data_IF_075169935666
#
_entry.id   IF_075169935666
#
_cell.length_a   1.000
_cell.length_b   1.000
_cell.length_c   1.000
_cell.angle_alpha   90.00
_cell.angle_beta   90.00
_cell.angle_gamma   90.00
#
_symmetry.space_group_name_H-M   'P 1'
#
loop_
_entity.id
_entity.type
_entity.pdbx_description
1 polymer ?
#
# COMPACT_ATOMS: atom_id res chain seq x y z
N UNK A 1 98.55 -37.99 8.50
CA UNK A 1 97.58 -39.10 7.79
C UNK A 1 96.10 -38.64 8.42
N UNK A 2 95.61 -38.11 7.42
CA UNK A 2 93.74 -37.74 8.09
C UNK A 2 93.99 -36.48 8.29
N UNK A 3 93.36 -35.46 7.99
CA UNK A 3 92.53 -33.96 8.38
C UNK A 3 92.23 -33.63 6.90
N UNK A 4 90.70 -34.36 6.77
CA UNK A 4 89.76 -33.36 6.47
C UNK A 4 88.91 -33.13 6.65
N UNK A 5 88.31 -31.59 7.10
CA UNK A 5 87.61 -30.73 7.80
C UNK A 5 86.07 -31.02 6.60
N UNK A 6 85.18 -31.81 7.45
CA UNK A 6 83.68 -31.72 6.77
C UNK A 6 83.46 -30.78 7.62
N UNK A 7 83.37 -29.33 7.30
CA UNK A 7 82.37 -28.55 7.69
C UNK A 7 80.87 -29.06 7.62
N UNK A 8 79.99 -29.16 8.95
CA UNK A 8 79.12 -29.23 9.16
C UNK A 8 78.00 -27.91 8.69
N UNK A 9 77.36 -28.67 7.08
CA UNK A 9 75.98 -28.03 6.78
C UNK A 9 75.06 -27.58 7.59
N UNK A 10 74.85 -26.05 8.16
CA UNK A 10 74.20 -25.75 8.63
C UNK A 10 72.81 -25.99 7.70
N UNK A 11 71.85 -26.61 7.73
CA UNK A 11 70.13 -26.30 7.33
C UNK A 11 69.81 -25.50 7.80
N UNK A 12 69.71 -24.05 7.29
CA UNK A 12 68.90 -23.25 7.39
C UNK A 12 67.31 -23.49 7.74
N UNK A 13 66.22 -23.88 8.20
CA UNK A 13 64.92 -23.61 8.22
C UNK A 13 64.36 -22.31 8.04
N UNK A 14 64.52 -22.26 6.76
CA UNK A 14 63.59 -21.14 6.29
C UNK A 14 61.97 -21.26 6.79
N UNK A 15 61.35 -20.07 6.92
CA UNK A 15 60.19 -20.46 7.37
C UNK A 15 59.50 -21.65 6.77
N UNK A 16 59.11 -22.36 6.94
CA UNK A 16 57.83 -23.32 6.07
C UNK A 16 56.70 -22.79 5.53
N UNK A 17 56.22 -22.09 4.74
CA UNK A 17 55.18 -21.96 4.62
C UNK A 17 54.24 -23.23 3.87
N UNK A 18 53.03 -23.09 4.64
CA UNK A 18 52.37 -24.36 4.84
C UNK A 18 52.30 -24.29 2.98
N UNK A 19 51.93 -25.45 2.20
CA UNK A 19 51.86 -26.07 0.96
C UNK A 19 50.43 -26.72 0.96
N UNK A 20 49.43 -26.14 0.02
CA UNK A 20 48.18 -26.64 -0.31
C UNK A 20 48.39 -26.85 -2.13
N UNK A 21 47.96 -28.45 -2.35
CA UNK A 21 47.74 -28.75 -3.35
C UNK A 21 49.08 -28.49 -4.18
N UNK A 22 50.01 -28.57 -3.93
CA UNK A 22 51.35 -27.88 -4.29
C UNK A 22 51.70 -26.77 -4.18
N UNK A 23 50.67 -26.07 -3.63
CA UNK A 23 51.12 -24.51 -4.01
C UNK A 23 51.06 -23.46 -2.30
N UNK A 24 52.22 -22.77 -2.22
CA UNK A 24 52.21 -21.84 -1.57
C UNK A 24 51.87 -20.54 -1.59
N UNK A 25 50.94 -20.13 -2.62
CA UNK A 25 50.49 -18.72 -3.24
C UNK A 25 49.52 -18.50 -2.41
N UNK A 26 48.68 -17.34 -2.15
CA UNK A 26 47.22 -17.27 -1.61
C UNK A 26 46.39 -17.92 -2.07
N UNK A 27 46.67 -18.34 -3.21
CA UNK A 27 45.07 -19.06 -4.23
C UNK A 27 44.87 -20.28 -3.83
N UNK A 28 46.29 -21.06 -3.33
CA UNK A 28 46.55 -22.19 -3.31
C UNK A 28 44.88 -23.29 -2.66
N UNK A 29 44.23 -22.39 -1.86
CA UNK A 29 43.00 -23.36 -1.43
C UNK A 29 41.76 -22.43 -2.40
N UNK A 30 41.93 -22.02 -3.26
CA UNK A 30 40.88 -21.63 -3.86
C UNK A 30 40.17 -21.99 -5.20
N UNK A 31 38.94 -22.41 -5.32
CA UNK A 31 38.47 -23.36 -6.17
C UNK A 31 37.57 -22.40 -7.07
N UNK A 32 36.92 -22.69 -8.64
CA UNK A 32 36.15 -21.95 -8.85
C UNK A 32 34.74 -22.85 -9.33
N UNK A 33 34.04 -23.08 -9.10
CA UNK A 33 32.10 -23.64 -9.29
C UNK A 33 31.20 -22.51 -10.43
N UNK A 34 31.61 -22.72 -11.28
CA UNK A 34 30.75 -22.44 -12.33
C UNK A 34 29.37 -22.19 -11.84
N UNK A 35 28.67 -23.49 -11.23
CA UNK A 35 27.25 -23.51 -11.18
C UNK A 35 26.73 -23.36 -9.43
N UNK A 36 27.58 -22.54 -9.16
CA UNK A 36 27.40 -21.95 -7.36
C UNK A 36 26.06 -21.27 -7.70
N UNK A 37 25.53 -21.54 -6.80
CA UNK A 37 23.96 -21.19 -6.30
C UNK A 37 24.77 -20.16 -5.08
N UNK A 38 25.23 -20.17 -4.78
CA UNK A 38 25.45 -18.68 -3.92
C UNK A 38 25.22 -17.54 -3.97
N UNK A 39 24.02 -16.98 -3.57
CA UNK A 39 23.82 -15.64 -3.77
C UNK A 39 23.82 -14.78 -2.88
N UNK A 40 24.68 -13.89 -2.55
CA UNK A 40 24.82 -12.73 -1.45
C UNK A 40 24.09 -11.42 -1.93
N UNK A 41 23.67 -10.78 -0.35
CA UNK A 41 22.62 -9.82 -0.22
C UNK A 41 22.01 -8.92 -1.27
N UNK A 42 23.33 -8.47 -1.93
CA UNK A 42 23.22 -7.60 -3.46
C UNK A 42 22.88 -8.31 -4.81
N UNK A 43 22.92 -9.72 -4.66
CA UNK A 43 22.00 -10.54 -5.64
C UNK A 43 23.06 -10.84 -6.62
N UNK A 44 24.40 -11.26 -5.90
CA UNK A 44 25.61 -11.81 -6.81
C UNK A 44 25.91 -13.28 -6.35
N UNK A 45 25.83 -13.71 -7.18
CA UNK A 45 26.69 -15.08 -7.07
C UNK A 45 28.30 -15.06 -7.04
N UNK A 46 28.62 -16.11 -6.24
CA UNK A 46 30.05 -16.45 -5.65
C UNK A 46 29.99 -17.40 -6.46
N UNK A 47 31.50 -17.13 -7.76
CA UNK A 47 31.79 -18.38 -7.72
C UNK A 47 32.71 -19.05 -7.55
N UNK A 48 34.02 -17.96 -6.67
CA UNK A 48 35.23 -18.33 -6.40
C UNK A 48 35.20 -18.82 -4.71
N UNK A 49 36.09 -20.00 -4.63
CA UNK A 49 35.89 -19.77 -2.83
C UNK A 49 37.49 -19.14 -2.66
N UNK A 50 37.18 -18.59 -1.52
CA UNK A 50 38.72 -17.84 -0.81
C UNK A 50 38.75 -19.11 0.45
N UNK A 51 40.07 -19.27 0.38
CA UNK A 51 41.02 -20.03 1.75
C UNK A 51 41.99 -19.58 1.87
N UNK A 52 42.63 -19.90 3.04
CA UNK A 52 44.20 -19.73 3.07
C UNK A 52 44.53 -21.30 4.13
N UNK A 53 45.90 -21.50 3.30
CA UNK A 53 46.33 -22.66 3.47
C UNK A 53 47.03 -22.56 4.91
N UNK A 54 46.68 -23.21 5.81
CA UNK A 54 47.20 -23.22 7.24
C UNK A 54 48.20 -24.41 7.81
N UNK A 55 48.32 -24.94 7.04
CA UNK A 55 48.67 -26.32 7.30
C UNK A 55 49.26 -26.99 6.30
N UNK A 56 50.35 -27.86 6.15
CA UNK A 56 50.27 -29.03 4.48
C UNK A 56 49.03 -29.92 4.00
N UNK A 57 48.19 -29.14 3.22
CA UNK A 57 47.18 -30.10 2.65
C UNK A 57 45.84 -29.34 3.87
N UNK A 58 45.54 -28.52 4.48
CA UNK A 58 44.81 -28.44 5.46
C UNK A 58 44.69 -26.67 5.12
N UNK A 59 43.48 -26.26 4.61
CA UNK A 59 42.80 -24.76 4.24
C UNK A 59 41.99 -24.11 5.35
N UNK A 60 41.61 -23.41 5.80
CA UNK A 60 41.22 -22.75 6.57
C UNK A 60 40.32 -21.41 5.39
N UNK A 61 39.05 -22.10 5.77
CA UNK A 61 38.04 -21.29 4.79
C UNK A 61 36.63 -20.67 5.41
N UNK A 62 36.86 -19.35 5.48
CA UNK A 62 35.79 -18.05 6.09
C UNK A 62 35.04 -17.60 5.45
N UNK A 63 34.89 -18.19 4.11
CA UNK A 63 33.89 -17.36 3.22
C UNK A 63 32.37 -17.97 3.43
N UNK A 64 31.86 -17.52 3.63
CA UNK A 64 29.88 -17.73 3.67
C UNK A 64 29.69 -18.62 2.41
N UNK A 65 28.65 -19.77 2.16
CA UNK A 65 28.48 -20.76 1.72
C UNK A 65 29.76 -21.67 0.85
N UNK A 66 30.95 -21.98 1.88
CA UNK A 66 31.67 -22.78 1.66
C UNK A 66 32.42 -23.47 2.52
N UNK A 67 33.24 -24.28 2.82
CA UNK A 67 33.93 -24.76 3.90
C UNK A 67 34.96 -25.89 3.59
N UNK A 68 36.18 -26.15 5.06
CA UNK A 68 37.17 -26.50 4.68
C UNK A 68 37.19 -27.93 4.39
N UNK A 69 37.47 -28.27 3.27
CA UNK A 69 37.42 -29.54 2.83
C UNK A 69 38.52 -30.41 2.32
N UNK A 70 39.78 -29.94 3.59
CA UNK A 70 41.26 -30.33 3.44
C UNK A 70 42.25 -29.78 2.75
N UNK A 71 42.33 -29.94 1.81
CA UNK A 71 43.34 -29.44 0.47
C UNK A 71 42.52 -27.98 -0.08
N UNK A 72 41.70 -27.71 -0.18
CA UNK A 72 40.95 -26.65 -0.52
C UNK A 72 39.54 -26.43 -0.21
N UNK A 73 38.66 -24.99 -0.33
CA UNK A 73 37.41 -24.65 0.33
C UNK A 73 36.10 -25.35 -0.84
N UNK A 74 35.17 -26.18 -0.32
CA UNK A 74 34.43 -27.03 -1.53
C UNK A 74 33.26 -25.82 -0.84
N UNK A 75 31.97 -25.87 -1.31
CA UNK A 75 30.85 -25.15 -2.13
C UNK A 75 29.94 -26.10 -0.82
N UNK A 76 29.24 -25.54 0.16
CA UNK A 76 27.94 -25.97 0.89
C UNK A 76 27.11 -26.88 -0.37
N UNK A 77 26.50 -27.82 0.30
CA UNK A 77 25.61 -28.40 -0.23
C UNK A 77 24.17 -27.62 -0.64
N UNK A 78 22.91 -27.53 -1.31
CA UNK A 78 22.28 -26.80 -1.96
C UNK A 78 21.19 -27.14 -0.34
N UNK A 79 20.47 -25.95 -0.46
CA UNK A 79 19.45 -25.99 0.50
C UNK A 79 17.69 -25.77 -0.64
N UNK A 80 16.94 -26.25 -0.61
CA UNK A 80 16.13 -25.64 -1.32
C UNK A 80 15.21 -24.35 -1.05
N UNK A 81 14.96 -23.24 -2.15
CA UNK A 81 15.38 -22.00 -1.84
C UNK A 81 15.53 -20.95 -0.66
N UNK A 82 16.54 -21.37 -0.46
CA UNK A 82 18.04 -20.66 0.22
C UNK A 82 18.65 -20.41 -0.80
N UNK A 83 19.54 -18.87 -0.90
CA UNK A 83 20.08 -18.04 -1.31
C UNK A 83 22.02 -18.38 -1.03
N UNK A 84 21.77 -18.50 0.37
CA UNK A 84 23.10 -18.93 1.54
C UNK A 84 23.31 -19.92 2.64
N UNK A 85 23.69 -20.99 2.02
CA UNK A 85 24.05 -21.72 2.91
C UNK A 85 25.18 -21.39 3.69
N UNK A 86 25.03 -21.81 5.50
CA UNK A 86 26.57 -22.54 5.75
C UNK A 86 26.43 -23.32 6.21
N UNK A 87 28.18 -23.85 6.12
CA UNK A 87 28.24 -25.39 6.69
C UNK A 87 29.67 -25.65 7.34
N UNK A 88 29.99 -26.71 7.82
CA UNK A 88 31.11 -27.09 8.33
C UNK A 88 32.01 -28.18 7.81
N UNK A 89 30.78 -28.87 6.92
CA UNK A 89 31.14 -30.03 6.16
C UNK A 89 30.10 -30.01 5.50
N UNK A 90 30.07 -31.25 4.71
CA UNK A 90 29.53 -31.93 3.45
C UNK A 90 27.65 -31.49 3.54
N UNK A 91 27.62 -31.97 4.86
CA UNK A 91 26.38 -32.63 5.47
C UNK A 91 25.57 -31.76 6.55
N UNK A 92 26.47 -30.90 6.66
CA UNK A 92 25.83 -30.20 7.93
C UNK A 92 25.43 -28.77 7.61
N UNK A 93 24.81 -28.53 6.36
CA UNK A 93 24.32 -27.35 5.73
C UNK A 93 22.98 -26.48 6.27
N UNK A 94 23.19 -25.30 6.72
CA UNK A 94 22.23 -24.84 7.19
C UNK A 94 21.45 -23.42 6.63
N UNK A 95 20.64 -23.09 6.14
CA UNK A 95 19.94 -21.86 5.59
C UNK A 95 20.69 -21.05 6.66
N UNK A 96 21.22 -19.96 6.04
CA UNK A 96 21.13 -18.37 6.58
C UNK A 96 20.65 -17.48 6.16
N UNK A 97 20.08 -17.47 4.79
CA UNK A 97 19.40 -16.69 4.31
C UNK A 97 18.47 -16.77 3.11
N UNK A 98 17.24 -17.32 3.35
CA UNK A 98 15.78 -17.91 2.41
C UNK A 98 15.87 -17.00 1.15
N UNK A 99 15.53 -16.91 -0.03
CA UNK A 99 15.42 -16.81 -1.53
C UNK A 99 14.24 -15.55 -0.85
N UNK A 100 14.49 -14.32 -1.43
CA UNK A 100 13.38 -13.20 -1.32
C UNK A 100 13.81 -12.88 0.30
N UNK A 101 14.92 -12.95 1.09
CA UNK A 101 15.33 -12.49 2.59
C UNK A 101 15.60 -11.59 2.45
N UNK A 102 15.20 -9.86 2.71
CA UNK A 102 15.70 -8.99 2.54
C UNK A 102 15.98 -8.46 3.67
N UNK A 103 15.68 -8.40 4.88
CA UNK A 103 15.94 -8.85 5.98
C UNK A 103 15.55 -9.54 7.37
N UNK A 104 16.67 -10.34 7.93
CA UNK A 104 15.84 -11.03 9.17
C UNK A 104 14.88 -10.38 10.43
N UNK A 105 13.75 -10.31 10.01
CA UNK A 105 12.32 -9.75 10.25
C UNK A 105 11.28 -10.77 10.28
N UNK A 106 10.13 -10.89 11.40
CA UNK A 106 8.99 -11.00 10.41
C UNK A 106 8.13 -10.01 9.45
N UNK A 107 7.76 -11.16 8.55
CA UNK A 107 7.30 -10.07 7.36
C UNK A 107 7.97 -9.90 5.91
N UNK A 108 9.18 -9.96 6.27
CA UNK A 108 10.01 -9.81 5.42
C UNK A 108 10.70 -10.95 4.90
N UNK A 109 10.07 -11.57 4.22
CA UNK A 109 10.59 -13.11 3.54
C UNK A 109 9.36 -13.69 2.66
N UNK A 110 10.17 -14.21 1.52
CA UNK A 110 9.12 -14.91 0.87
C UNK A 110 9.19 -16.50 1.76
N UNK A 111 10.00 -17.32 2.28
CA UNK A 111 10.09 -18.25 3.16
C UNK A 111 10.77 -17.93 4.37
N UNK A 112 10.05 -18.59 5.61
CA UNK A 112 10.60 -18.55 6.66
C UNK A 112 11.89 -19.60 6.79
N UNK A 113 12.83 -19.52 7.43
CA UNK A 113 14.26 -20.48 8.01
C UNK A 113 13.41 -20.97 9.22
N UNK A 114 13.06 -22.40 9.42
CA UNK A 114 13.23 -23.26 9.95
C UNK A 114 14.04 -23.11 11.02
N UNK A 115 13.29 -24.08 12.49
CA UNK A 115 14.00 -23.49 13.73
C UNK A 115 15.79 -24.40 13.82
N UNK A 116 15.61 -25.47 12.91
CA UNK A 116 16.89 -26.18 12.89
C UNK A 116 17.72 -25.82 12.24
N UNK A 117 17.23 -24.54 10.75
CA UNK A 117 17.30 -23.80 9.65
C UNK A 117 18.24 -25.02 9.11
N UNK A 118 17.23 -26.10 8.66
CA UNK A 118 17.32 -27.02 7.43
C UNK A 118 16.35 -26.88 6.45
N UNK A 119 15.79 -26.21 6.15
CA UNK A 119 14.68 -25.53 5.50
C UNK A 119 14.27 -24.32 5.10
N UNK A 120 13.96 -23.40 4.12
CA UNK A 120 13.09 -22.53 3.98
C UNK A 120 11.52 -22.98 3.56
N UNK A 121 10.77 -22.31 4.26
CA UNK A 121 9.36 -22.69 4.13
C UNK A 121 8.39 -21.64 3.79
N UNK A 122 7.23 -22.02 3.02
CA UNK A 122 6.46 -21.07 2.76
C UNK A 122 5.80 -20.00 3.38
N UNK A 123 5.55 -18.67 3.44
CA UNK A 123 4.54 -17.82 3.83
C UNK A 123 3.95 -18.10 4.61
N UNK A 124 3.39 -18.07 5.36
CA UNK A 124 2.03 -18.63 5.93
C UNK A 124 1.58 -17.51 6.67
N UNK A 125 0.07 -17.22 6.55
CA UNK A 125 -0.68 -16.36 7.02
C UNK A 125 -1.50 -17.13 8.23
N UNK A 126 -1.68 -16.17 9.52
CA UNK A 126 -2.34 -16.31 10.34
C UNK A 126 -3.06 -15.81 10.89
N UNK A 127 -4.51 -16.11 11.60
CA UNK A 127 -5.64 -15.06 12.06
C UNK A 127 -5.74 -15.65 13.37
N UNK A 128 -6.20 -14.87 13.88
CA UNK A 128 -6.82 -15.12 15.66
C UNK A 128 -7.69 -13.64 16.40
N UNK A 129 -8.48 -14.11 17.17
CA UNK A 129 -9.60 -12.94 17.80
C UNK A 129 -10.83 -13.12 17.43
N UNK A 130 -11.15 -14.07 16.57
CA UNK A 130 -12.71 -14.44 16.01
C UNK A 130 -13.36 -15.11 17.46
N UNK A 131 -14.44 -14.67 17.91
CA UNK A 131 -15.03 -15.53 18.84
C UNK A 131 -16.72 -15.55 18.62
N UNK A 132 -17.67 -16.45 18.56
CA UNK A 132 -18.69 -16.26 18.11
C UNK A 132 -19.41 -17.62 19.42
N UNK A 133 -19.93 -16.82 20.78
CA UNK A 133 -20.33 -17.42 22.01
C UNK A 133 -21.48 -18.41 21.61
N UNK A 134 -22.30 -18.03 20.97
CA UNK A 134 -23.75 -18.87 20.85
C UNK A 134 -23.55 -19.55 19.80
N UNK A 135 -22.81 -19.55 18.62
CA UNK A 135 -23.04 -21.08 17.42
C UNK A 135 -21.51 -21.52 17.13
N UNK A 136 -20.42 -20.52 17.55
CA UNK A 136 -19.20 -20.77 17.41
C UNK A 136 -18.71 -21.05 15.82
N UNK A 137 -17.55 -20.94 15.55
CA UNK A 137 -17.01 -20.35 14.27
C UNK A 137 -16.86 -21.98 13.68
N UNK A 138 -17.85 -21.66 12.54
CA UNK A 138 -17.93 -23.50 11.57
C UNK A 138 -16.48 -23.45 10.96
N UNK A 139 -16.15 -22.05 10.19
CA UNK A 139 -14.74 -22.70 8.94
C UNK A 139 -14.58 -21.41 8.38
N UNK A 140 -13.42 -21.14 8.25
CA UNK A 140 -12.33 -19.56 7.67
C UNK A 140 -12.77 -19.77 5.93
N UNK A 141 -13.01 -19.14 4.94
CA UNK A 141 -12.54 -18.78 3.59
C UNK A 141 -11.93 -17.82 3.25
N UNK A 142 -10.58 -17.84 2.99
CA UNK A 142 -9.39 -17.20 2.60
C UNK A 142 -9.35 -16.89 1.34
N UNK A 143 -9.38 -15.50 0.64
CA UNK A 143 -9.47 -15.40 -0.88
C UNK A 143 -7.83 -14.36 -0.92
N UNK A 144 -7.43 -14.40 -1.82
CA UNK A 144 -6.55 -13.48 -2.10
C UNK A 144 -6.87 -13.20 -3.21
N UNK A 145 -6.47 -11.74 -4.17
CA UNK A 145 -6.94 -11.19 -5.49
C UNK A 145 -5.62 -10.61 -5.73
N UNK A 146 -5.14 -10.30 -6.72
CA UNK A 146 -4.26 -9.55 -7.53
C UNK A 146 -5.02 -8.02 -7.35
N UNK A 147 -4.18 -6.92 -7.40
CA UNK A 147 -4.63 -5.52 -7.73
C UNK A 147 -3.83 -4.82 -8.63
N UNK A 148 -4.91 -4.34 -9.61
CA UNK A 148 -4.55 -3.22 -10.77
C UNK A 148 -4.39 -2.00 -10.60
N UNK A 149 -3.80 -1.21 -11.13
CA UNK A 149 -3.96 0.39 -11.33
C UNK A 149 -4.78 0.53 -12.51
N UNK A 150 -5.90 1.39 -12.20
CA UNK A 150 -6.65 2.29 -13.48
C UNK A 150 -6.65 3.24 -13.06
N UNK A 151 -6.24 4.35 -13.54
CA UNK A 151 -6.17 5.21 -13.60
C UNK A 151 -5.31 5.71 -12.39
N UNK A 152 -6.20 6.35 -11.48
CA UNK A 152 -5.56 6.73 -10.05
C UNK A 152 -6.30 6.17 -8.92
N UNK A 153 -6.74 4.87 -9.27
CA UNK A 153 -7.37 3.66 -8.65
C UNK A 153 -6.62 2.47 -8.83
N UNK A 154 -6.94 1.72 -7.44
CA UNK A 154 -5.89 0.41 -7.42
C UNK A 154 -7.47 -0.46 -7.38
N UNK A 155 -8.02 -1.26 -8.44
CA UNK A 155 -8.64 -2.32 -8.30
C UNK A 155 -8.67 -3.63 -8.32
N UNK A 156 -9.66 -4.22 -7.64
CA UNK A 156 -9.34 -6.07 -7.51
C UNK A 156 -8.85 -6.58 -8.95
N UNK A 157 -7.92 -7.32 -9.62
CA UNK A 157 -7.87 -7.31 -11.05
C UNK A 157 -8.43 -8.74 -10.92
N UNK A 158 -7.86 -10.26 -10.36
CA UNK A 158 -8.05 -11.51 -10.67
C UNK A 158 -7.62 -12.34 -9.25
N UNK A 159 -8.68 -13.00 -9.01
CA UNK A 159 -8.30 -14.42 -7.85
C UNK A 159 -6.94 -14.83 -8.14
N UNK A 160 -6.26 -15.01 -7.38
CA UNK A 160 -4.71 -15.69 -7.08
C UNK A 160 -4.84 -16.93 -6.18
N UNK A 161 -5.78 -16.88 -4.99
CA UNK A 161 -5.66 -17.93 -3.84
C UNK A 161 -6.95 -18.27 -3.92
N UNK A 162 -7.73 -19.23 -3.09
CA UNK A 162 -8.71 -19.40 -2.61
C UNK A 162 -8.83 -20.97 -1.68
N UNK A 163 -9.02 -20.48 -0.38
CA UNK A 163 -9.15 -21.83 0.00
C UNK A 163 -10.37 -21.69 1.43
N UNK A 164 -10.52 -22.87 1.82
CA UNK A 164 -11.55 -23.15 2.94
C UNK A 164 -10.68 -24.00 4.18
N UNK A 165 -10.82 -23.72 5.61
CA UNK A 165 -9.99 -23.96 6.80
C UNK A 165 -10.70 -23.71 7.84
N UNK A 166 -10.32 -24.70 8.82
CA UNK A 166 -10.73 -25.03 10.14
C UNK A 166 -9.66 -24.32 11.03
N UNK A 167 -8.37 -24.38 10.77
CA UNK A 167 -7.73 -23.98 11.11
C UNK A 167 -7.18 -22.63 10.76
N UNK A 168 -6.00 -21.89 12.11
CA UNK A 168 -5.95 -20.64 12.05
C UNK A 168 -5.01 -19.49 11.51
N UNK A 169 -4.70 -20.65 10.35
CA UNK A 169 -3.46 -20.90 9.50
C UNK A 169 -3.50 -20.87 8.33
N UNK A 170 -2.97 -20.52 7.25
CA UNK A 170 -3.09 -21.10 6.16
C UNK A 170 -1.45 -20.77 4.81
N UNK A 171 -1.26 -21.60 4.47
CA UNK A 171 0.05 -20.99 3.37
C UNK A 171 -0.19 -20.66 2.24
N UNK A 172 0.10 -20.17 1.13
CA UNK A 172 -0.06 -20.02 -0.30
C UNK A 172 1.32 -19.00 -0.39
N UNK A 173 1.57 -19.15 -1.85
CA UNK A 173 2.77 -18.66 -2.73
C UNK A 173 2.07 -17.68 -3.20
N UNK A 174 2.88 -16.50 -3.59
CA UNK A 174 2.75 -15.39 -4.45
C UNK A 174 3.96 -15.15 -5.69
N UNK A 175 3.62 -15.21 -6.66
CA UNK A 175 5.05 -15.58 -7.64
C UNK A 175 5.10 -14.54 -9.02
N UNK A 176 4.58 -13.49 -8.57
CA UNK A 176 4.48 -11.91 -9.09
C UNK A 176 4.39 -10.91 -8.40
N UNK A 177 5.49 -9.83 -8.57
CA UNK A 177 5.36 -8.69 -7.72
C UNK A 177 3.91 -7.85 -8.13
N UNK A 178 3.45 -7.25 -6.58
CA UNK A 178 2.13 -6.26 -6.90
C UNK A 178 1.61 -6.62 -5.24
N UNK A 179 0.62 -5.37 -5.58
CA UNK A 179 -0.23 -5.13 -4.32
C UNK A 179 -1.66 -6.33 -4.27
N UNK A 180 -1.33 -6.76 -3.37
CA UNK A 180 -2.55 -8.28 -3.27
C UNK A 180 -3.67 -7.53 -2.30
N UNK A 181 -4.82 -7.68 -2.21
CA UNK A 181 -6.29 -7.87 -1.57
C UNK A 181 -6.30 -9.32 -0.86
N UNK A 182 -6.36 -9.49 0.38
CA UNK A 182 -6.55 -10.72 1.69
C UNK A 182 -8.06 -10.44 1.76
N UNK A 183 -8.50 -11.50 1.52
CA UNK A 183 -10.11 -11.28 2.31
C UNK A 183 -10.14 -12.99 3.08
N UNK A 184 -10.53 -12.43 4.69
CA UNK A 184 -10.89 -13.40 5.48
C UNK A 184 -12.57 -13.58 5.86
N UNK A 185 -13.23 -14.53 5.50
CA UNK A 185 -14.23 -14.38 5.99
C UNK A 185 -14.70 -15.71 7.73
N UNK A 186 -15.36 -15.56 8.20
CA UNK A 186 -15.68 -16.27 9.61
C UNK A 186 -16.79 -16.30 9.10
N UNK A 187 -17.23 -17.85 8.86
CA UNK A 187 -18.33 -18.42 8.94
C UNK A 187 -18.50 -19.26 10.13
N UNK A 188 -19.83 -18.80 10.70
CA UNK A 188 -20.09 -19.39 12.20
C UNK A 188 -21.11 -20.97 11.82
N UNK A 189 -21.49 -21.24 12.96
CA UNK A 189 -22.58 -22.78 12.34
C UNK A 189 -23.76 -22.68 12.15
N UNK A 190 -24.08 -21.49 12.40
CA UNK A 190 -25.33 -20.79 11.78
C UNK A 190 -25.51 -19.96 10.10
N UNK A 191 -24.46 -20.27 9.93
CA UNK A 191 -24.08 -19.50 8.36
C UNK A 191 -23.94 -18.18 8.31
N UNK A 192 -23.84 -17.36 9.35
CA UNK A 192 -23.60 -15.46 9.41
C UNK A 192 -22.14 -15.92 9.09
N UNK A 193 -21.86 -14.57 8.65
CA UNK A 193 -20.13 -14.35 7.67
C UNK A 193 -19.65 -12.81 8.19
N UNK A 194 -18.44 -12.38 8.81
CA UNK A 194 -18.00 -11.41 8.85
C UNK A 194 -16.84 -11.61 8.22
N UNK A 195 -16.29 -10.54 7.52
CA UNK A 195 -15.21 -10.38 7.16
C UNK A 195 -14.10 -9.45 7.36
N UNK A 196 -13.18 -9.84 7.17
CA UNK A 196 -11.93 -8.92 7.30
C UNK A 196 -10.74 -8.77 5.82
N UNK A 197 -10.43 -7.93 5.96
CA UNK A 197 -10.16 -7.09 4.80
C UNK A 197 -8.16 -6.88 4.64
N UNK A 198 -7.40 -7.30 4.42
CA UNK A 198 -6.17 -6.85 4.83
C UNK A 198 -5.47 -7.04 3.19
N UNK A 199 -4.34 -5.70 2.74
CA UNK A 199 -4.02 -5.08 1.99
C UNK A 199 -1.81 -6.30 1.96
N UNK A 200 -1.56 -6.47 1.05
CA UNK A 200 -0.59 -7.30 1.07
C UNK A 200 0.37 -6.85 0.13
N UNK A 201 1.56 -6.19 0.18
CA UNK A 201 2.44 -6.41 -0.96
C UNK A 201 3.53 -7.25 -0.79
N UNK A 202 3.64 -7.66 -2.17
CA UNK A 202 4.34 -8.82 -2.39
C UNK A 202 5.57 -8.33 -3.75
N UNK A 203 6.72 -8.66 -3.25
CA UNK A 203 7.82 -8.01 -4.06
C UNK A 203 8.95 -8.79 -4.22
N UNK A 204 9.11 -9.69 -5.19
CA UNK A 204 10.30 -10.35 -5.23
C UNK A 204 11.65 -9.59 -6.22
N UNK A 205 11.49 -8.22 -6.24
CA UNK A 205 12.56 -7.43 -6.88
C UNK A 205 12.49 -6.64 -6.23
N UNK A 206 13.19 -5.79 -5.67
CA UNK A 206 13.16 -4.29 -5.22
C UNK A 206 14.27 -3.47 -6.76
N UNK A 207 12.96 -2.55 -7.05
CA UNK A 207 13.52 -1.69 -7.36
C UNK A 207 14.29 -0.89 -7.08
N UNK A 208 15.46 -0.18 -7.92
CA UNK A 208 16.52 1.31 -7.57
C UNK A 208 15.61 2.00 -7.78
N UNK A 209 15.87 3.31 -7.10
CA UNK A 209 15.60 4.82 -7.48
C UNK A 209 15.65 4.95 -8.91
N UNK A 210 16.76 4.91 -9.60
CA UNK A 210 16.92 4.89 -11.04
C UNK A 210 15.64 4.43 -11.88
N UNK A 211 15.31 3.03 -11.62
CA UNK A 211 14.13 1.91 -12.04
C UNK A 211 13.09 2.67 -11.65
N UNK A 212 13.13 3.29 -10.91
CA UNK A 212 11.43 3.96 -10.86
C UNK A 212 11.47 5.14 -11.26
N UNK A 213 12.42 6.01 -11.51
CA UNK A 213 12.34 7.02 -12.03
C UNK A 213 12.37 7.19 -13.77
N UNK A 214 12.61 6.07 -14.09
CA UNK A 214 12.70 5.79 -15.81
C UNK A 214 11.33 5.21 -16.18
N UNK A 215 10.51 4.28 -15.29
CA UNK A 215 9.37 4.02 -15.30
C UNK A 215 8.17 4.86 -15.41
N UNK A 216 8.19 6.19 -14.47
CA UNK A 216 7.10 7.27 -13.99
C UNK A 216 7.78 8.51 -14.82
N UNK A 217 8.41 8.58 -16.04
CA UNK A 217 9.11 9.84 -16.65
C UNK A 217 7.87 10.34 -17.46
N UNK A 218 6.54 9.63 -17.40
CA UNK A 218 5.47 10.10 -18.49
C UNK A 218 4.47 10.04 -17.78
N UNK A 219 4.05 10.17 -16.23
CA UNK A 219 3.01 9.89 -15.21
C UNK A 219 2.74 11.35 -15.53
N UNK A 220 1.65 12.11 -15.28
CA UNK A 220 0.90 13.24 -15.55
C UNK A 220 1.29 13.82 -14.08
N UNK A 221 1.99 13.05 -13.15
CA UNK A 221 2.63 14.04 -12.23
C UNK A 221 4.03 13.52 -12.12
N UNK A 222 4.88 13.67 -13.18
CA UNK A 222 6.22 13.15 -13.42
C UNK A 222 6.70 12.39 -12.46
N UNK A 223 8.14 12.00 -12.57
CA UNK A 223 9.18 10.88 -11.98
C UNK A 223 9.56 11.62 -10.29
N UNK A 224 9.66 12.90 -10.14
CA UNK A 224 10.14 13.88 -9.03
C UNK A 224 9.47 13.29 -7.63
N UNK A 225 7.86 11.90 -7.77
CA UNK A 225 7.37 11.64 -6.59
C UNK A 225 8.23 10.48 -5.97
N UNK A 226 8.66 9.93 -6.39
CA UNK A 226 9.77 8.48 -6.16
C UNK A 226 10.39 8.65 -4.78
N UNK A 227 9.26 7.89 -3.91
CA UNK A 227 9.93 7.94 -2.41
C UNK A 227 10.63 6.73 -2.28
N UNK A 228 11.80 6.77 -2.00
CA UNK A 228 12.32 5.52 -1.44
C UNK A 228 12.60 5.27 -0.18
N UNK A 229 12.40 4.10 0.42
CA UNK A 229 12.54 3.41 1.38
C UNK A 229 13.68 2.12 1.75
N UNK A 230 14.56 2.56 2.49
CA UNK A 230 15.64 1.80 2.56
C UNK A 230 15.05 0.10 2.80
N UNK A 231 13.88 -0.12 2.44
CA UNK A 231 13.52 -1.49 3.05
C UNK A 231 12.43 -1.72 1.75
N UNK A 232 11.93 -1.14 1.30
CA UNK A 232 10.77 -1.57 -0.01
C UNK A 232 11.48 -0.87 -1.46
N UNK A 233 12.95 -0.57 -1.44
CA UNK A 233 12.84 0.06 -3.21
C UNK A 233 11.90 1.59 -3.10
N UNK A 234 11.93 2.15 -4.04
CA UNK A 234 11.50 3.38 -4.80
C UNK A 234 10.34 3.21 -5.25
N UNK A 235 9.43 3.86 -4.72
CA UNK A 235 8.09 3.96 -5.28
C UNK A 235 7.34 5.46 -5.71
N UNK A 236 6.11 5.55 -6.47
CA UNK A 236 5.34 6.90 -6.37
C UNK A 236 4.40 7.22 -5.05
N UNK A 237 4.72 8.41 -4.48
CA UNK A 237 4.27 8.89 -3.74
C UNK A 237 2.82 9.05 -3.77
N UNK A 238 1.70 9.08 -3.68
CA UNK A 238 0.02 9.40 -3.78
C UNK A 238 -0.43 8.68 -4.54
N UNK A 239 -0.70 6.62 -3.82
CA UNK A 239 -1.99 5.77 -3.89
C UNK A 239 -2.78 6.90 -3.37
N UNK A 240 -3.92 6.51 -3.76
CA UNK A 240 -5.08 6.74 -3.57
C UNK A 240 -6.27 5.25 -3.54
N UNK A 241 -5.96 4.95 -2.33
CA UNK A 241 -6.66 3.17 -1.74
C UNK A 241 -7.93 3.44 -1.86
N UNK A 242 -8.37 3.45 -3.13
CA UNK A 242 -10.33 3.64 -3.13
C UNK A 242 -10.02 1.65 -2.75
N UNK A 243 -10.83 1.34 -1.82
CA UNK A 243 -11.36 -0.09 -1.86
C UNK A 243 -12.30 -0.59 -2.72
N UNK A 244 -11.87 -1.45 -3.99
CA UNK A 244 -12.15 -1.83 -5.11
C UNK A 244 -12.45 -3.54 -4.48
N UNK A 245 -14.16 -3.75 -4.52
CA UNK A 245 -14.68 -4.51 -4.11
C UNK A 245 -14.88 -5.61 -5.14
N UNK A 246 -14.39 -6.96 -5.21
CA UNK A 246 -15.02 -7.65 -6.59
C UNK A 246 -16.03 -8.12 -6.96
N UNK A 247 -16.67 -7.70 -8.48
CA UNK A 247 -18.14 -7.92 -8.96
C UNK A 247 -18.64 -9.02 -9.20
N UNK A 248 -17.93 -10.26 -8.83
CA UNK A 248 -18.48 -11.30 -9.46
C UNK A 248 -19.08 -12.24 -8.44
N UNK A 249 -20.39 -12.64 -8.70
CA UNK A 249 -21.16 -13.39 -7.78
C UNK A 249 -20.94 -14.00 -6.65
N UNK A 250 -20.76 -14.41 -5.32
CA UNK A 250 -20.15 -14.91 -4.36
C UNK A 250 -18.86 -14.79 -3.82
N UNK A 251 -18.01 -13.69 -4.12
CA UNK A 251 -16.42 -13.34 -3.73
C UNK A 251 -16.28 -12.07 -3.52
N UNK A 252 -17.65 -11.50 -2.68
CA UNK A 252 -17.40 -10.60 -1.61
C UNK A 252 -17.98 -9.21 -1.90
N UNK A 253 -19.53 -9.50 -3.08
CA UNK A 253 -20.67 -8.78 -3.19
C UNK A 253 -21.71 -9.73 -3.12
N UNK A 254 -22.44 -9.27 -2.09
CA UNK A 254 -23.83 -9.60 -1.92
C UNK A 254 -24.44 -7.99 -3.09
N UNK A 255 -25.38 -8.36 -3.76
CA UNK A 255 -25.35 -7.26 -4.70
C UNK A 255 -26.59 -6.18 -3.47
N UNK A 256 -25.98 -5.21 -3.39
CA UNK A 256 -26.32 -4.10 -2.22
C UNK A 256 -24.68 -4.05 -0.79
N UNK A 257 -24.30 -4.26 -0.80
CA UNK A 257 -23.06 -4.66 0.09
C UNK A 257 -21.68 -3.88 0.38
N UNK A 258 -21.24 -3.06 -1.41
CA UNK A 258 -20.44 -2.16 -1.74
C UNK A 258 -20.13 -1.07 -1.38
N UNK A 259 -21.71 -0.62 -1.48
CA UNK A 259 -21.70 0.72 -1.00
C UNK A 259 -22.12 0.74 0.62
N UNK A 260 -20.84 1.39 1.36
CA UNK A 260 -21.44 1.63 2.92
C UNK A 260 -22.71 2.14 3.13
N UNK A 261 -23.07 1.27 4.34
CA UNK A 261 -24.10 1.61 4.65
C UNK A 261 -24.70 3.36 5.40
N UNK A 262 -25.68 3.81 4.76
CA UNK A 262 -26.11 5.46 4.93
C UNK A 262 -26.41 5.23 6.81
N UNK A 263 -25.45 6.18 6.73
CA UNK A 263 -25.73 6.60 8.54
C UNK A 263 -24.43 5.36 9.66
N UNK A 264 -23.81 4.50 8.79
CA UNK A 264 -22.74 4.14 9.54
C UNK A 264 -21.46 4.50 9.55
N UNK A 265 -21.31 3.96 10.83
CA UNK A 265 -19.10 4.46 10.96
C UNK A 265 -18.31 3.24 10.25
N UNK A 266 -17.71 3.36 10.13
CA UNK A 266 -16.20 2.44 9.57
C UNK A 266 -14.97 3.27 10.17
N UNK A 267 -14.57 2.37 10.95
CA UNK A 267 -13.33 2.35 11.49
C UNK A 267 -12.31 2.13 10.60
N UNK A 268 -10.59 2.64 9.77
CA UNK A 268 -9.94 2.43 9.57
C UNK A 268 -8.90 2.34 10.43
N UNK A 269 -8.49 1.34 10.75
CA UNK A 269 -7.21 1.06 11.89
C UNK A 269 -5.93 0.66 10.77
N UNK A 270 -5.07 1.21 11.15
CA UNK A 270 -3.71 1.55 10.66
C UNK A 270 -2.87 1.20 11.58
N UNK A 271 -1.99 -0.23 11.72
CA UNK A 271 -1.42 -1.13 13.31
C UNK A 271 0.04 -0.77 12.08
N UNK A 272 1.07 -0.32 12.86
CA UNK A 272 2.58 0.16 12.37
C UNK A 272 3.22 -0.69 13.62
N UNK A 273 3.96 -1.05 13.19
CA UNK A 273 4.84 -2.32 14.29
C UNK A 273 6.49 -1.78 13.68
N UNK A 274 7.13 -1.42 15.18
CA UNK A 274 8.20 -1.18 15.25
C UNK A 274 9.21 -2.69 15.08
N UNK A 275 10.53 -2.35 15.13
CA UNK A 275 11.46 -3.75 15.02
C UNK A 275 11.39 -4.15 16.39
N UNK A 276 11.15 -3.57 17.50
CA UNK A 276 10.83 -3.99 18.53
C UNK A 276 9.58 -4.76 19.36
N UNK A 277 9.13 -4.74 18.05
CA UNK A 277 7.13 -5.64 18.28
C UNK A 277 6.26 -4.25 18.85
N UNK A 278 6.88 -3.50 19.12
CA UNK A 278 5.78 -2.73 19.64
C UNK A 278 5.13 -1.69 18.48
N UNK A 279 3.95 -1.80 18.75
CA UNK A 279 2.81 -1.48 17.54
C UNK A 279 2.41 -0.14 18.26
N UNK A 280 2.12 1.03 17.27
CA UNK A 280 1.32 2.15 16.87
C UNK A 280 0.28 1.90 16.30
N UNK A 281 -1.02 2.19 16.58
CA UNK A 281 -2.07 2.17 15.95
C UNK A 281 -2.79 3.35 15.81
N UNK A 282 -3.34 3.71 14.28
CA UNK A 282 -3.87 4.96 14.27
C UNK A 282 -5.63 4.67 13.81
N UNK A 283 -6.16 4.95 14.41
CA UNK A 283 -7.89 4.43 13.97
C UNK A 283 -8.49 5.89 13.54
N UNK A 284 -8.71 5.65 12.38
CA UNK A 284 -9.87 6.89 11.72
C UNK A 284 -11.08 6.29 11.68
N UNK A 285 -12.26 7.14 11.63
CA UNK A 285 -13.64 7.04 11.71
C UNK A 285 -13.62 7.96 10.43
N UNK A 286 -14.43 6.90 9.23
CA UNK A 286 -15.20 7.39 8.27
C UNK A 286 -16.51 7.61 8.49
N UNK A 287 -17.44 8.13 8.43
CA UNK A 287 -19.19 8.07 8.25
C UNK A 287 -19.50 8.14 6.77
N UNK A 288 -20.46 7.26 6.58
CA UNK A 288 -21.11 6.99 5.05
C UNK A 288 -21.95 7.49 5.41
N UNK A 289 -21.66 8.78 4.50
CA UNK A 289 -23.11 9.69 3.78
C UNK A 289 -23.79 9.78 2.18
N UNK A 290 -25.26 9.11 1.94
CA UNK A 290 -25.38 8.95 0.87
C UNK A 290 -27.03 9.83 0.52
N UNK A 291 -27.22 10.60 2.06
CA UNK A 291 -28.52 11.48 1.39
C UNK A 291 -28.19 12.79 1.16
N UNK A 292 -28.58 13.98 0.20
CA UNK A 292 -28.25 15.05 0.19
C UNK A 292 -28.85 15.88 0.90
N UNK A 293 -27.81 17.13 1.48
CA UNK A 293 -28.59 17.72 2.59
C UNK A 293 -30.20 18.15 2.20
N UNK A 294 -30.63 18.39 3.65
CA UNK A 294 -32.31 18.99 3.81
C UNK A 294 -32.12 20.46 3.33
N UNK A 295 -32.94 20.67 2.85
CA UNK A 295 -33.61 22.22 2.11
C UNK A 295 -33.82 22.93 2.96
N UNK A 296 -33.03 24.56 3.05
CA UNK A 296 -33.34 24.97 3.79
C UNK A 296 -34.38 26.25 3.19
N UNK A 297 -34.13 28.07 3.48
CA UNK A 297 -34.98 28.48 2.79
C UNK A 297 -33.89 29.83 2.25
N UNK A 298 -34.36 30.34 1.49
CA UNK A 298 -33.62 31.25 0.40
C UNK A 298 -34.44 33.00 0.06
N UNK A 299 -33.65 34.04 1.11
CA UNK A 299 -34.46 35.06 0.89
C UNK A 299 -33.88 35.92 0.06
N UNK A 300 -34.37 37.10 -0.81
CA UNK A 300 -33.27 37.85 -1.45
C UNK A 300 -33.58 39.35 -1.07
N UNK A 301 -33.60 39.69 0.30
CA UNK A 301 -33.44 40.70 0.89
C UNK A 301 -31.91 40.74 1.59
N UNK A 302 -31.83 41.49 2.51
CA UNK A 302 -30.44 42.01 3.71
C UNK A 302 -30.67 40.45 4.55
N UNK A 303 -30.05 39.67 5.07
CA UNK A 303 -29.18 39.81 6.50
C UNK A 303 -30.46 40.38 7.82
N UNK A 304 -30.80 39.75 8.41
CA UNK A 304 -31.61 40.77 9.74
C UNK A 304 -32.51 41.91 8.79
N UNK A 305 -33.19 42.10 8.07
CA UNK A 305 -34.09 42.39 7.42
C UNK A 305 -35.48 41.98 7.43
N UNK A 306 -36.45 42.69 7.19
CA UNK A 306 -37.42 42.21 6.45
C UNK A 306 -37.17 42.29 4.90
N UNK A 307 -38.18 41.07 4.58
CA UNK A 307 -38.09 40.80 3.01
C UNK A 307 -38.01 42.23 2.19
N UNK A 308 -37.66 41.78 0.82
CA UNK A 308 -37.87 42.99 0.60
C UNK A 308 -38.32 42.39 -1.19
N UNK A 309 -39.97 43.17 -2.03
CA UNK A 309 -40.38 42.35 -2.69
C UNK A 309 -40.45 43.61 -4.04
N UNK A 310 -39.80 45.07 -3.76
CA UNK A 310 -39.48 46.31 -4.27
C UNK A 310 -38.11 46.93 -3.75
N UNK A 311 -37.24 47.37 -4.68
CA UNK A 311 -35.89 48.03 -4.58
C UNK A 311 -36.04 49.27 -5.61
N UNK A 312 -34.83 49.94 -5.45
CA UNK A 312 -34.86 50.88 -6.31
C UNK A 312 -33.11 50.76 -7.08
N UNK A 313 -32.88 50.02 -5.83
CA UNK A 313 -31.48 49.91 -6.26
C UNK A 313 -30.77 48.78 -6.92
N UNK A 314 -30.10 48.35 -8.13
CA UNK A 314 -29.74 47.56 -8.67
C UNK A 314 -28.36 46.35 -7.72
N UNK A 315 -27.81 46.88 -6.70
CA UNK A 315 -27.30 45.91 -6.31
C UNK A 315 -28.40 45.03 -4.94
N UNK A 316 -28.44 43.95 -5.96
CA UNK A 316 -29.41 42.85 -4.75
C UNK A 316 -28.46 41.98 -3.97
N UNK A 317 -28.97 42.11 -2.78
CA UNK A 317 -28.37 41.11 -1.68
C UNK A 317 -29.56 39.54 -1.10
N UNK A 318 -28.79 38.83 -0.47
CA UNK A 318 -29.81 37.65 -0.82
C UNK A 318 -28.97 36.76 0.62
N UNK A 319 -29.86 36.29 0.95
CA UNK A 319 -28.89 35.23 2.24
C UNK A 319 -30.03 34.11 2.50
N UNK A 320 -29.34 32.92 2.95
CA UNK A 320 -30.04 31.84 3.09
C UNK A 320 -29.73 30.83 4.52
N UNK A 321 -30.51 29.77 4.52
CA UNK A 321 -30.41 29.70 6.45
C UNK A 321 -31.08 28.32 6.53
N UNK A 322 -31.11 27.31 7.12
CA UNK A 322 -32.08 26.17 7.75
C UNK A 322 -31.53 24.85 6.95
N UNK A 323 -30.54 25.17 6.10
CA UNK A 323 -29.83 24.11 5.44
C UNK A 323 -29.36 23.33 6.11
N UNK A 324 -29.60 21.96 6.20
CA UNK A 324 -28.60 20.86 7.26
C UNK A 324 -28.74 19.67 6.19
N UNK A 325 -27.47 18.89 6.92
CA UNK A 325 -27.19 17.82 6.76
C UNK A 325 -26.69 17.29 8.04
N UNK A 326 -27.39 15.96 8.22
CA UNK A 326 -27.13 15.77 9.54
C UNK A 326 -25.64 14.54 9.73
N UNK A 327 -25.47 13.99 8.60
CA UNK A 327 -24.74 12.94 8.93
C UNK A 327 -23.25 13.68 8.43
N UNK A 328 -23.01 14.40 7.51
CA UNK A 328 -22.14 15.17 7.12
C UNK A 328 -21.44 16.61 7.16
N UNK A 329 -22.83 16.97 7.44
CA UNK A 329 -23.04 18.37 7.31
C UNK A 329 -23.31 19.11 6.18
N UNK A 330 -23.18 20.34 6.07
CA UNK A 330 -22.85 21.26 5.12
C UNK A 330 -21.50 22.23 4.75
N UNK A 331 -20.93 21.57 3.74
CA UNK A 331 -19.93 22.06 3.15
C UNK A 331 -19.89 23.34 2.84
N UNK A 332 -20.60 23.36 1.59
CA UNK A 332 -20.39 24.69 0.53
C UNK A 332 -21.70 24.95 0.27
N UNK A 333 -22.43 25.82 -0.85
CA UNK A 333 -23.42 26.12 -1.62
C UNK A 333 -22.79 26.66 -3.06
N UNK A 334 -23.29 26.35 -3.83
CA UNK A 334 -23.76 26.94 -5.28
C UNK A 334 -24.96 28.01 -5.70
N UNK A 335 -24.59 29.04 -6.34
CA UNK A 335 -25.99 30.27 -6.26
C UNK A 335 -25.89 30.90 -7.59
N UNK A 336 -26.85 30.97 -8.01
CA UNK A 336 -27.37 31.54 -9.20
C UNK A 336 -28.43 33.08 -9.65
N UNK A 337 -28.19 34.50 -9.59
CA UNK A 337 -29.38 35.17 -9.80
C UNK A 337 -29.43 34.69 -11.50
N UNK A 338 -31.33 35.08 -11.57
CA UNK A 338 -31.95 35.01 -12.91
C UNK A 338 -32.89 35.73 -13.07
N UNK A 339 -33.52 35.64 -13.74
CA UNK A 339 -35.01 36.42 -13.90
C UNK A 339 -35.91 34.83 -14.16
N UNK A 340 -35.60 34.29 -14.01
CA UNK A 340 -36.18 32.68 -13.32
C UNK A 340 -35.83 32.12 -12.61
N UNK A 341 -35.99 31.73 -11.63
CA UNK A 341 -35.82 29.77 -10.38
C UNK A 341 -35.17 29.06 -11.61
N UNK A 342 -33.55 28.38 -11.17
CA UNK A 342 -33.18 27.51 -11.55
C UNK A 342 -33.05 26.52 -11.04
N UNK A 343 -33.07 25.21 -12.42
CA UNK A 343 -33.35 23.55 -11.78
C UNK A 343 -32.36 23.27 -11.34
N UNK A 344 -32.23 21.73 -11.40
CA UNK A 344 -31.06 21.29 -11.02
C UNK A 344 -29.91 21.10 -12.13
N UNK A 345 -30.61 21.12 -13.64
CA UNK A 345 -29.68 21.09 -14.77
C UNK A 345 -29.21 22.58 -15.21
N UNK A 346 -29.70 23.36 -14.72
CA UNK A 346 -29.57 24.29 -14.54
C UNK A 346 -27.77 24.63 -13.77
N UNK A 347 -27.39 23.62 -12.69
CA UNK A 347 -26.09 23.83 -12.31
C UNK A 347 -25.58 22.74 -12.36
N UNK A 348 -25.95 22.30 -13.45
CA UNK A 348 -24.51 20.59 -14.44
C UNK A 348 -23.66 22.24 -14.61
N UNK A 349 -21.91 21.80 -14.50
CA UNK A 349 -21.23 22.47 -14.99
C UNK A 349 -20.32 21.48 -16.23
N UNK A 350 -20.53 20.59 -16.43
CA UNK A 350 -21.35 19.85 -18.05
C UNK A 350 -21.53 20.68 -18.95
N UNK A 351 -22.53 21.02 -18.77
CA UNK A 351 -23.50 21.90 -19.93
C UNK A 351 -23.78 23.03 -20.17
N UNK A 352 -22.74 24.40 -20.45
CA UNK A 352 -23.31 25.41 -21.04
C UNK A 352 -22.64 26.60 -19.82
N UNK A 353 -21.13 27.26 -19.98
CA UNK A 353 -21.03 28.49 -19.80
C UNK A 353 -21.86 29.71 -20.34
N UNK A 354 -23.24 29.66 -20.51
CA UNK A 354 -24.36 30.09 -19.81
C UNK A 354 -24.80 31.03 -18.79
N UNK A 355 -24.77 30.50 -17.78
CA UNK A 355 -25.46 30.60 -16.58
C UNK A 355 -24.35 31.44 -15.57
N UNK A 356 -24.47 32.51 -15.03
CA UNK A 356 -23.16 33.01 -13.84
C UNK A 356 -23.65 32.23 -12.23
N UNK A 357 -22.92 30.78 -12.23
CA UNK A 357 -23.08 30.05 -10.69
C UNK A 357 -22.06 30.81 -10.21
N UNK A 358 -21.97 30.90 -8.67
CA UNK A 358 -21.28 31.14 -7.78
C UNK A 358 -21.25 30.28 -6.68
N UNK A 359 -20.18 29.88 -6.53
CA UNK A 359 -19.24 28.83 -5.04
C UNK A 359 -19.20 29.84 -4.01
N UNK A 360 -19.77 29.31 -2.86
CA UNK A 360 -19.98 30.13 -1.37
C UNK A 360 -19.89 28.94 0.09
N UNK A 361 -18.95 29.95 0.82
CA UNK A 361 -19.44 28.18 2.06
C UNK A 361 -19.76 29.74 3.18
N UNK A 362 -19.81 31.77 2.72
CA UNK A 362 -20.35 31.83 3.33
C UNK A 362 -22.45 31.96 3.24
N UNK A 363 -23.12 32.11 4.14
CA UNK A 363 -24.45 32.56 3.76
C UNK A 363 -25.07 33.44 3.24
N UNK A 364 -24.48 34.21 1.95
CA UNK A 364 -24.76 35.89 1.91
C UNK A 364 -24.42 35.65 0.70
N UNK A 365 -24.92 36.81 -0.39
CA UNK A 365 -23.94 37.05 -1.60
C UNK A 365 -24.69 38.45 -1.90
N UNK A 366 -24.33 38.74 -3.05
CA UNK A 366 -24.41 40.63 -3.61
C UNK A 366 -24.04 40.21 -4.97
N UNK A 367 -25.29 40.93 -5.70
CA UNK A 367 -24.81 40.94 -7.03
C UNK A 367 -25.57 41.93 -7.84
N UNK A 368 -24.88 43.09 -8.67
CA UNK A 368 -25.89 43.83 -9.40
C UNK A 368 -26.29 43.79 -10.80
N UNK A 369 -27.50 43.67 -10.93
CA UNK A 369 -28.31 43.72 -11.52
C UNK A 369 -28.11 44.44 -12.89
N UNK A 370 -28.26 43.80 -14.44
CA UNK A 370 -27.59 44.24 -15.31
C UNK A 370 -28.94 45.54 -15.57
N UNK A 371 -30.53 44.80 -14.91
CA UNK A 371 -31.27 45.88 -15.92
C UNK A 371 -32.16 46.15 -14.88
N UNK A 372 -33.48 46.95 -14.77
CA UNK A 372 -34.25 46.75 -13.84
C UNK A 372 -35.17 45.59 -14.36
N UNK A 373 -36.41 45.15 -13.60
CA UNK A 373 -36.94 44.15 -13.66
C UNK A 373 -36.72 42.92 -12.84
N UNK A 374 -37.79 41.72 -12.74
CA UNK A 374 -37.65 40.80 -11.45
C UNK A 374 -36.53 39.69 -11.61
N UNK A 375 -35.75 39.69 -10.21
CA UNK A 375 -35.15 38.85 -10.46
C UNK A 375 -35.23 37.86 -8.93
N UNK A 376 -34.33 36.80 -9.28
CA UNK A 376 -34.70 35.37 -8.24
C UNK A 376 -34.09 35.15 -7.72
N UNK A 377 -33.06 34.48 -6.83
CA UNK A 377 -31.99 33.74 -6.58
C UNK A 377 -32.71 32.28 -6.39
N UNK A 378 -31.83 31.56 -6.74
CA UNK A 378 -31.55 30.01 -6.38
C UNK A 378 -30.56 29.15 -5.93
N UNK A 379 -30.60 29.10 -5.06
CA UNK A 379 -29.33 28.17 -3.85
C UNK A 379 -29.76 26.95 -3.78
N UNK A 380 -28.53 25.78 -4.00
CA UNK A 380 -28.03 24.34 -4.10
C UNK A 380 -27.21 24.33 -2.91
N UNK A 381 -27.51 23.58 -1.83
CA UNK A 381 -26.58 23.45 -0.53
C UNK A 381 -25.52 21.74 -1.25
N UNK A 382 -24.35 21.53 -1.14
CA UNK A 382 -23.48 20.72 -0.80
C UNK A 382 -23.37 20.18 0.74
N UNK A 383 -23.04 19.02 0.68
CA UNK A 383 -23.01 18.36 1.93
C UNK A 383 -21.48 18.09 1.85
N UNK A 384 -20.39 17.44 2.81
CA UNK A 384 -19.27 16.85 2.74
C UNK A 384 -18.83 15.68 2.00
N UNK A 385 -20.19 14.71 1.61
CA UNK A 385 -20.37 14.02 0.30
C UNK A 385 -20.39 14.36 -0.39
N UNK A 386 -20.12 15.49 -1.41
CA UNK A 386 -20.52 16.39 -2.45
C UNK A 386 -21.87 15.74 -3.05
N UNK A 387 -23.13 16.04 -2.38
CA UNK A 387 -24.29 15.41 -2.73
C UNK A 387 -25.00 16.82 -2.73
N UNK A 388 -25.97 17.74 -3.66
CA UNK A 388 -26.25 18.44 -4.02
C UNK A 388 -27.79 17.98 -3.34
N UNK A 389 -28.23 18.75 -2.62
CA UNK A 389 -30.05 19.22 -2.33
C UNK A 389 -30.67 19.48 -3.32
N UNK A 390 -31.91 20.12 -3.21
CA UNK A 390 -33.00 20.68 -4.13
C UNK A 390 -32.55 21.82 -4.28
N UNK A 391 -32.92 22.25 -5.24
CA UNK A 391 -32.43 23.80 -5.75
C UNK A 391 -33.26 24.30 -4.99
N UNK A 392 -33.46 25.47 -4.34
CA UNK A 392 -34.64 26.21 -3.20
C UNK A 392 -34.30 27.40 -4.06
N UNK A 393 -35.63 28.30 -4.62
CA UNK A 393 -35.55 29.66 -5.14
C UNK A 393 -36.51 30.75 -4.05
N UNK A 394 -35.85 31.90 -4.04
CA UNK A 394 -36.85 33.16 -3.56
C UNK A 394 -38.11 33.23 -4.28
N UNK A 395 -38.78 34.18 -3.62
CA UNK A 395 -40.14 34.49 -4.28
C UNK A 395 -39.79 35.87 -5.02
N UNK A 396 -38.59 36.22 -4.84
CA UNK A 396 -38.31 37.18 -5.95
C UNK A 396 -38.41 38.72 -5.79
N UNK A 397 -37.39 39.35 -6.28
CA UNK A 397 -37.55 40.88 -5.67
C UNK A 397 -37.78 41.32 -7.00
N UNK A 398 -38.64 42.86 -7.17
CA UNK A 398 -38.41 43.85 -8.15
C UNK A 398 -37.56 44.90 -8.35
N UNK A 399 -36.85 45.11 -8.99
CA UNK A 399 -35.79 46.40 -9.20
C UNK A 399 -36.63 47.61 -10.33
N UNK A 400 -36.95 48.65 -9.72
CA UNK A 400 -37.01 49.79 -10.36
C UNK A 400 -37.00 50.91 -9.67
N UNK A 401 -35.83 52.24 -11.04
CA UNK A 401 -35.27 53.12 -10.80
C UNK A 401 -36.08 54.15 -10.91
N UNK A 402 -37.70 54.13 -11.74
CA UNK A 402 -38.56 55.26 -12.32
C UNK A 402 -38.94 56.04 -11.18
N UNK A 403 -39.01 57.35 -11.66
CA UNK A 403 -39.42 58.28 -10.24
C UNK A 403 -41.05 58.25 -10.89
N UNK A 404 -41.79 58.51 -9.78
CA UNK A 404 -43.25 58.69 -9.89
C UNK A 404 -44.16 59.80 -10.62
#
# INVERSE_FOLDING_TARGET
MLSVLFQGLKVNYTSQKAICRGRSDSRACNENFPNSHIVLPDKTTVKNSVGKCIRPNVCECKQEGFYSAGSFCNICSPINNCDLEYCTTKTNQRCRRCEGLVADKSWYRAYIISTDKRLCINNTVYWDGWIDDDSGIAIYELEIFSMKSVGNELMIDKRVFDTKTTLKSQQFNLTVPGVYSVILAAVDKAGNIRLARRCLIFDDNSETRKECEEKYQNSPRGSCYCYCTPAFGCYLQHFQVKPGVSLDKGTGLIQGKHQGVHNYDYYIEVNVMNNAKLYSTLTYKITIDTSPPHVGVVHDGRYDEPEVDYQPDRNLQAHWEGFSDKESGVRYYHYGFSTRCLTAEDFHFEIRNTLDIHESSVTHATWLAPTDGQYYITVVAYNAAIQPSQPVCSDGVVIDSTQP
#
